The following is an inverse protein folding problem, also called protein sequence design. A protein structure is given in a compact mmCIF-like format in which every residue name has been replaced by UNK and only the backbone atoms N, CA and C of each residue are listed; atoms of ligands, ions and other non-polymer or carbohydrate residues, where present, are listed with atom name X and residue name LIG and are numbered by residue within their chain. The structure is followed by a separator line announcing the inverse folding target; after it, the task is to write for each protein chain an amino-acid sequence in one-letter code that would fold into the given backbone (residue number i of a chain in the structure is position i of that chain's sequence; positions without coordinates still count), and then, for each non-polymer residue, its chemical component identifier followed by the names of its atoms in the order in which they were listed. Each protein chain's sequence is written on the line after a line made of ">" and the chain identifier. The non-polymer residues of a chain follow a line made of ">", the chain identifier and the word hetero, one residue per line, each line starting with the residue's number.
data_IF_257711467788
#
_entry.id   IF_257711467788
#
_cell.length_a   1.000
_cell.length_b   1.000
_cell.length_c   1.000
_cell.angle_alpha   90.00
_cell.angle_beta   90.00
_cell.angle_gamma   90.00
#
_symmetry.space_group_name_H-M   'P 1'
#
loop_
_entity.id
_entity.type
_entity.pdbx_description
1 polymer ?
#
# COMPACT_ATOMS: atom_id res chain seq x y z
N UNK A 1 8.99 -4.04 -9.03
CA UNK A 1 8.64 -5.06 -9.28
C UNK A 1 8.54 -5.46 -10.84
N UNK A 2 8.18 -4.64 -11.64
CA UNK A 2 8.40 -4.94 -13.28
C UNK A 2 9.57 -5.40 -13.86
N UNK A 3 10.18 -4.41 -13.46
CA UNK A 3 12.15 -4.08 -13.45
C UNK A 3 12.38 -5.61 -13.52
N UNK A 4 12.07 -6.22 -12.24
CA UNK A 4 13.06 -7.11 -12.06
C UNK A 4 12.55 -8.73 -13.08
N UNK A 5 10.60 -8.89 -12.93
CA UNK A 5 10.12 -9.78 -14.09
C UNK A 5 10.59 -9.52 -15.36
N UNK A 6 10.55 -7.99 -16.15
CA UNK A 6 11.45 -8.22 -17.05
C UNK A 6 12.20 -8.93 -17.45
N UNK A 7 13.45 -7.99 -16.37
CA UNK A 7 15.04 -9.17 -16.66
C UNK A 7 15.08 -10.63 -16.66
N UNK A 8 13.82 -11.13 -15.46
CA UNK A 8 13.51 -12.48 -15.82
C UNK A 8 13.28 -13.37 -16.75
N UNK A 9 12.47 -12.22 -17.60
CA UNK A 9 12.02 -12.74 -19.02
C UNK A 9 12.76 -12.61 -19.82
N UNK A 10 13.77 -12.25 -19.73
CA UNK A 10 14.89 -11.92 -20.88
C UNK A 10 15.66 -12.85 -20.58
N UNK A 11 15.92 -13.04 -19.44
CA UNK A 11 17.61 -13.99 -19.31
C UNK A 11 16.96 -15.70 -19.04
N UNK A 12 15.37 -15.82 -18.74
CA UNK A 12 15.13 -17.17 -18.19
C UNK A 12 15.18 -18.72 -19.03
N UNK A 13 15.89 -18.03 -20.51
CA UNK A 13 16.44 -19.43 -21.52
C UNK A 13 17.87 -19.73 -21.01
N UNK A 14 18.46 -19.22 -20.37
CA UNK A 14 19.78 -19.43 -20.25
C UNK A 14 19.59 -20.12 -18.94
N UNK A 15 19.34 -20.16 -17.76
CA UNK A 15 19.12 -20.75 -16.28
C UNK A 15 18.48 -22.39 -16.62
N UNK A 16 19.11 -23.35 -16.11
CA UNK A 16 18.54 -24.08 -15.60
C UNK A 16 16.71 -24.76 -15.47
N UNK A 17 16.38 -25.58 -15.94
CA UNK A 17 14.89 -26.00 -15.54
C UNK A 17 14.14 -25.56 -14.23
N UNK A 18 15.03 -26.02 -13.33
CA UNK A 18 14.67 -25.84 -11.46
C UNK A 18 14.82 -24.53 -11.29
N UNK A 19 16.12 -23.88 -11.48
CA UNK A 19 16.37 -22.48 -11.07
C UNK A 19 14.99 -21.46 -12.22
N UNK A 20 14.50 -21.91 -13.71
CA UNK A 20 13.36 -21.05 -14.54
C UNK A 20 12.34 -21.69 -13.45
N UNK A 21 12.28 -22.72 -12.85
CA UNK A 21 10.73 -22.98 -12.42
C UNK A 21 10.39 -22.64 -10.76
N UNK A 22 11.54 -22.36 -10.13
CA UNK A 22 11.54 -21.45 -8.40
C UNK A 22 11.34 -20.21 -9.19
N UNK A 23 12.13 -19.18 -9.95
CA UNK A 23 11.91 -18.12 -10.35
C UNK A 23 10.48 -17.67 -10.54
N UNK A 24 9.57 -18.62 -11.20
CA UNK A 24 8.00 -18.21 -11.95
C UNK A 24 7.40 -18.24 -10.67
N UNK A 25 7.59 -19.40 -9.51
CA UNK A 25 6.43 -19.16 -8.15
C UNK A 25 6.99 -18.15 -7.77
N UNK A 26 8.57 -17.65 -7.32
CA UNK A 26 8.47 -16.11 -7.01
C UNK A 26 7.66 -15.05 -7.30
N UNK A 27 7.69 -15.13 -8.52
CA UNK A 27 6.74 -14.15 -9.56
C UNK A 27 5.65 -14.49 -9.15
N UNK A 28 5.04 -15.23 -9.36
CA UNK A 28 3.44 -15.79 -8.94
C UNK A 28 3.57 -14.95 -7.43
N UNK A 29 4.02 -15.22 -6.94
CA UNK A 29 3.34 -14.66 -5.21
C UNK A 29 3.52 -13.24 -5.36
N UNK A 30 4.97 -12.43 -6.07
CA UNK A 30 4.80 -11.31 -5.93
C UNK A 30 3.38 -10.27 -6.85
N UNK A 31 3.00 -10.93 -8.01
CA UNK A 31 1.60 -10.43 -8.73
C UNK A 31 0.27 -11.31 -7.81
N UNK A 32 0.25 -12.10 -6.56
CA UNK A 32 -0.45 -12.16 -5.84
C UNK A 32 -0.73 -11.01 -4.53
N UNK A 33 0.71 -10.66 -4.32
CA UNK A 33 0.85 -9.63 -3.14
C UNK A 33 0.24 -8.50 -3.67
N UNK A 34 1.04 -7.82 -4.66
CA UNK A 34 0.14 -6.75 -5.34
C UNK A 34 -1.38 -6.70 -5.40
N UNK A 35 -1.69 -7.54 -6.34
CA UNK A 35 -3.50 -8.01 -5.90
C UNK A 35 -4.25 -7.51 -4.70
N UNK A 36 -3.69 -8.15 -4.01
CA UNK A 36 -4.12 -8.17 -2.52
C UNK A 36 -3.86 -6.47 -2.04
N UNK A 37 -2.77 -6.05 -2.28
CA UNK A 37 -2.33 -4.62 -1.75
C UNK A 37 -3.51 -4.10 -2.48
N UNK A 38 -3.85 -3.79 -3.79
CA UNK A 38 -4.55 -2.86 -4.85
C UNK A 38 -6.05 -3.13 -3.69
N UNK A 39 -6.56 -4.37 -3.54
CA UNK A 39 -7.71 -5.07 -3.43
C UNK A 39 -8.07 -4.01 -1.64
N UNK A 40 -6.55 -4.34 -1.34
CA UNK A 40 -6.67 -3.50 0.15
C UNK A 40 -6.88 -2.12 -0.02
N UNK A 41 -6.00 -1.05 -0.77
CA UNK A 41 -6.07 0.15 -1.06
C UNK A 41 -7.52 0.70 -1.44
N UNK A 42 -8.23 -0.50 -2.11
CA UNK A 42 -9.45 0.32 -2.39
C UNK A 42 -10.72 -0.11 -1.52
N UNK A 43 -10.12 -0.68 -0.70
CA UNK A 43 -10.75 -0.64 0.56
C UNK A 43 -10.95 0.34 1.30
N UNK A 44 -9.79 0.99 1.63
CA UNK A 44 -8.81 1.95 2.46
C UNK A 44 -9.92 3.25 1.84
N UNK A 45 -9.72 3.47 0.43
CA UNK A 45 -10.66 4.49 -0.34
C UNK A 45 -11.46 4.57 -0.13
N UNK A 46 -12.51 3.31 -0.43
CA UNK A 46 -13.89 3.34 -0.21
C UNK A 46 -14.52 3.75 1.06
N UNK A 47 -13.18 3.33 2.60
CA UNK A 47 -13.95 3.67 3.74
C UNK A 47 -13.42 5.54 4.24
N UNK A 48 -12.15 6.08 3.61
CA UNK A 48 -11.70 6.95 3.12
C UNK A 48 -13.27 7.91 2.96
N UNK A 49 -13.84 7.83 1.81
CA UNK A 49 -14.68 8.62 1.14
C UNK A 49 -16.23 8.57 1.94
N UNK A 50 -16.06 7.90 2.91
CA UNK A 50 -17.58 8.08 4.15
C UNK A 50 -16.96 8.50 4.89
N UNK A 51 -15.52 9.02 5.60
CA UNK A 51 -15.10 9.08 7.08
C UNK A 51 -15.19 10.76 6.54
N UNK A 52 -15.82 11.58 7.43
CA UNK A 52 -15.52 13.14 7.27
C UNK A 52 -14.39 13.65 8.10
N UNK A 53 -13.83 13.25 8.61
CA UNK A 53 -12.44 12.97 9.91
C UNK A 53 -10.99 12.55 8.54
N UNK A 54 -11.42 11.92 7.85
CA UNK A 54 -10.11 11.31 6.75
C UNK A 54 -10.24 12.13 5.58
N UNK A 55 -11.21 12.51 5.43
CA UNK A 55 -11.34 13.63 4.46
C UNK A 55 -10.69 14.87 4.40
N UNK A 56 -11.51 15.42 5.56
CA UNK A 56 -10.05 16.81 6.38
C UNK A 56 -8.63 16.45 6.27
N UNK A 57 -8.79 15.50 7.20
CA UNK A 57 -6.93 15.30 6.86
C UNK A 57 -6.45 15.21 5.67
N UNK A 58 -6.80 14.87 4.81
CA UNK A 58 -6.58 14.60 3.25
C UNK A 58 -6.12 15.82 2.32
N UNK A 59 -7.22 16.78 3.02
CA UNK A 59 -6.89 18.17 2.67
C UNK A 59 -6.02 19.35 2.91
N UNK A 60 -5.06 18.46 3.92
CA UNK A 60 -3.58 18.99 3.93
C UNK A 60 -2.56 18.74 2.98
N UNK A 61 -1.97 19.75 2.95
CA UNK A 61 -1.09 19.29 2.20
C UNK A 61 0.30 18.47 2.38
N UNK A 62 0.09 17.53 1.17
CA UNK A 62 1.33 16.06 2.00
C UNK A 62 0.47 15.02 2.67
N UNK A 63 -0.57 15.31 2.99
CA UNK A 63 -1.30 14.06 3.64
C UNK A 63 -2.23 13.63 2.81
N UNK A 64 -1.65 12.02 1.78
CA UNK A 64 -2.43 11.59 0.77
C UNK A 64 -4.28 10.69 1.76
N UNK A 65 -4.86 10.28 0.76
CA UNK A 65 -6.11 9.20 1.37
C UNK A 65 -5.39 8.57 2.09
N UNK A 66 -4.32 7.85 1.70
CA UNK A 66 -4.20 6.13 2.09
C UNK A 66 -3.83 7.14 4.01
N UNK A 67 -2.84 7.70 4.33
CA UNK A 67 -2.30 8.36 5.41
C UNK A 67 -3.34 8.94 6.15
N UNK A 68 -4.34 9.62 5.30
CA UNK A 68 -5.75 10.17 6.19
C UNK A 68 -6.35 9.29 6.87
N UNK A 69 -6.29 7.78 6.26
CA UNK A 69 -7.17 7.06 6.69
C UNK A 69 -6.54 6.34 8.00
N UNK A 70 -5.09 6.21 8.11
CA UNK A 70 -4.10 5.57 8.82
C UNK A 70 -4.04 6.42 9.78
N UNK A 71 -4.05 7.52 10.14
CA UNK A 71 -4.36 8.37 11.17
C UNK A 71 -5.60 8.63 11.34
N UNK A 72 -6.79 8.58 11.19
CA UNK A 72 -8.37 8.48 11.53
C UNK A 72 -8.58 7.08 12.02
N UNK A 73 -8.09 6.31 11.56
CA UNK A 73 -7.89 4.86 12.27
C UNK A 73 -7.14 4.52 13.65
N UNK A 74 -5.87 5.00 13.53
CA UNK A 74 -5.02 5.16 14.88
C UNK A 74 -5.59 5.63 16.04
N UNK A 75 -6.19 6.75 15.67
CA UNK A 75 -6.56 7.80 16.58
C UNK A 75 -8.23 7.96 16.44
N UNK A 76 -9.03 7.33 17.32
CA UNK A 76 -10.32 7.04 17.52
C UNK A 76 -10.81 8.30 18.42
N UNK A 77 -9.88 8.79 19.05
CA UNK A 77 -10.77 9.78 19.98
C UNK A 77 -9.83 11.22 19.81
N UNK A 78 -10.02 12.25 19.00
CA UNK A 78 -9.22 13.22 18.75
C UNK A 78 -8.71 14.13 20.04
N UNK A 79 -9.85 14.19 21.05
CA UNK A 79 -10.15 14.97 21.81
C UNK A 79 -8.86 14.58 23.12
N UNK A 80 -8.39 13.37 23.05
CA UNK A 80 -7.48 12.82 24.58
C UNK A 80 -6.03 13.72 23.98
N UNK A 81 -6.01 14.18 23.01
CA UNK A 81 -4.62 15.38 22.41
C UNK A 81 -4.75 16.80 22.62
N UNK A 82 -4.09 17.38 23.86
CA UNK A 82 -3.76 18.55 24.16
C UNK A 82 -3.90 19.91 22.73
N UNK A 83 -2.96 19.25 22.16
CA UNK A 83 -3.00 20.04 21.14
C UNK A 83 -3.00 19.53 19.76
N UNK A 84 -2.86 19.75 18.23
CA UNK A 84 -2.40 19.06 16.84
C UNK A 84 -0.97 19.18 17.00
N UNK A 85 0.02 19.91 17.71
CA UNK A 85 1.15 19.50 18.32
C UNK A 85 1.87 18.26 18.81
N UNK A 86 0.51 17.76 19.29
CA UNK A 86 1.02 16.61 19.94
C UNK A 86 0.96 15.48 18.76
N UNK A 87 0.91 15.41 18.16
CA UNK A 87 0.56 14.67 16.92
C UNK A 87 0.91 14.77 15.68
N UNK A 88 2.04 16.12 15.14
CA UNK A 88 2.65 16.73 14.42
C UNK A 88 4.45 15.76 14.63
N UNK A 89 4.30 15.53 13.54
CA UNK A 89 5.68 14.98 13.08
C UNK A 89 7.17 15.93 12.73
#
# INVERSE_FOLDING_TARGET
>A
MKTAIEAFHTAQDGLPALARKALHGLIDQMRALAREIEKIEKTILSWHRQSAASRRLADIPGIGPITASAITAAVPDATLFSSGRSVAA
#
